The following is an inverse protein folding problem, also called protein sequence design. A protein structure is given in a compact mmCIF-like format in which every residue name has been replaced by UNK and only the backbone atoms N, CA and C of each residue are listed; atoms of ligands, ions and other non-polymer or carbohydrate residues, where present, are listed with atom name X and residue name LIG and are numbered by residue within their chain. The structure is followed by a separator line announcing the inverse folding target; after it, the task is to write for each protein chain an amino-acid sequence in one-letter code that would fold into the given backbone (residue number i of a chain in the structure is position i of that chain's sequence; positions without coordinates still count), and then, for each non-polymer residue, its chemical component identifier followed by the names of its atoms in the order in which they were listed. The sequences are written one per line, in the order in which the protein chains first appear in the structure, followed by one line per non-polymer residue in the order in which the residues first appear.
data_IF_625121171445
#
_entry.id   IF_625121171445
#
_cell.length_a   1.000
_cell.length_b   1.000
_cell.length_c   1.000
_cell.angle_alpha   90.00
_cell.angle_beta   90.00
_cell.angle_gamma   90.00
#
_symmetry.space_group_name_H-M   'P 1'
#
loop_
_entity.id
_entity.type
_entity.pdbx_description
1 polymer ?
#
# COMPACT_ATOMS: atom_id res chain seq x y z
N UNK A 1 17.61 35.29 -32.06
CA UNK A 1 17.86 34.18 -31.44
C UNK A 1 17.46 34.66 -29.88
N UNK A 2 16.24 34.85 -29.22
CA UNK A 2 15.97 35.32 -27.96
C UNK A 2 14.78 34.96 -27.41
N UNK A 3 14.29 33.39 -27.27
CA UNK A 3 13.32 32.37 -26.67
C UNK A 3 13.83 31.83 -25.96
N UNK A 4 14.64 31.97 -24.73
CA UNK A 4 14.79 30.48 -24.16
C UNK A 4 15.08 31.29 -22.55
N UNK A 5 14.17 32.87 -22.07
CA UNK A 5 14.60 33.58 -20.86
C UNK A 5 12.97 33.04 -19.96
N UNK A 6 11.81 33.01 -21.06
CA UNK A 6 10.35 32.85 -20.01
C UNK A 6 10.14 31.60 -19.83
N UNK A 7 11.14 30.51 -20.29
CA UNK A 7 10.96 29.18 -19.50
C UNK A 7 11.07 28.91 -18.06
N UNK A 8 11.95 30.08 -17.72
CA UNK A 8 12.58 29.80 -15.98
C UNK A 8 12.09 30.24 -14.82
N UNK A 9 10.75 30.90 -14.89
CA UNK A 9 10.21 31.65 -14.49
C UNK A 9 8.64 30.90 -14.00
N UNK A 10 8.31 29.51 -14.52
CA UNK A 10 7.74 29.21 -13.40
C UNK A 10 8.20 28.86 -11.85
N UNK A 11 7.49 29.76 -11.12
CA UNK A 11 7.85 30.19 -9.48
C UNK A 11 8.47 28.20 -9.16
N UNK A 12 9.45 28.35 -8.46
CA UNK A 12 8.94 26.91 -7.81
C UNK A 12 8.54 27.55 -6.39
N UNK A 13 6.90 27.24 -6.37
CA UNK A 13 6.20 27.56 -5.61
C UNK A 13 6.03 26.71 -4.48
N UNK A 14 7.35 27.39 -3.15
CA UNK A 14 7.74 26.58 -1.74
C UNK A 14 5.99 26.01 -1.19
N UNK A 15 6.30 24.92 -0.61
CA UNK A 15 5.16 25.25 0.52
C UNK A 15 5.21 26.24 1.31
N UNK A 16 3.67 26.20 2.07
CA UNK A 16 3.50 27.87 2.83
C UNK A 16 4.21 27.37 4.00
N UNK A 17 4.20 26.28 4.62
CA UNK A 17 5.01 25.34 6.01
C UNK A 17 6.48 25.46 5.76
N UNK A 18 6.20 24.30 5.17
CA UNK A 18 7.59 23.95 5.39
C UNK A 18 9.06 24.25 4.22
N UNK A 19 8.62 25.54 3.87
CA UNK A 19 8.96 26.22 2.76
C UNK A 19 9.74 25.31 1.48
N UNK A 20 9.54 23.96 1.83
CA UNK A 20 10.49 23.20 0.67
C UNK A 20 9.54 22.85 -0.62
N UNK A 21 10.55 22.54 -1.41
CA UNK A 21 9.98 22.93 -3.23
C UNK A 21 9.86 21.34 -3.44
N UNK A 22 10.21 20.27 -2.70
CA UNK A 22 10.10 19.26 -3.57
C UNK A 22 8.99 18.29 -2.06
N UNK A 23 8.06 17.29 -2.47
CA UNK A 23 7.22 16.96 -1.50
C UNK A 23 8.36 15.57 -0.65
N UNK A 24 9.25 15.14 -0.87
CA UNK A 24 10.25 14.96 -0.60
C UNK A 24 10.66 15.15 1.00
N UNK A 25 11.41 16.71 0.58
CA UNK A 25 11.63 17.70 1.59
C UNK A 25 10.51 18.33 2.41
N UNK A 26 9.66 18.09 1.97
CA UNK A 26 8.19 18.39 2.69
C UNK A 26 7.80 17.22 3.66
N UNK A 27 8.14 16.06 3.15
CA UNK A 27 8.03 15.44 4.22
C UNK A 27 9.49 14.98 5.18
N UNK A 28 10.45 15.07 5.36
CA UNK A 28 11.74 15.05 5.85
C UNK A 28 10.94 16.12 6.96
N UNK A 29 10.38 17.68 6.81
CA UNK A 29 10.02 18.98 7.39
C UNK A 29 9.13 18.15 8.58
N UNK A 30 8.15 17.49 8.19
CA UNK A 30 7.02 16.34 9.19
C UNK A 30 7.47 15.24 10.12
N UNK A 31 9.07 14.99 9.79
CA UNK A 31 9.15 13.79 10.15
C UNK A 31 9.82 14.47 11.83
N UNK A 32 10.67 16.03 11.57
CA UNK A 32 11.23 16.33 12.70
C UNK A 32 9.97 17.31 13.10
N UNK A 33 9.18 17.93 12.67
CA UNK A 33 8.50 19.21 13.45
C UNK A 33 6.95 18.25 13.78
N UNK A 34 6.00 18.59 14.95
CA UNK A 34 5.02 18.07 15.08
C UNK A 34 3.92 19.43 14.24
N UNK A 35 2.90 18.50 13.98
CA UNK A 35 1.56 19.02 13.31
C UNK A 35 1.14 20.18 13.86
N UNK A 36 1.01 19.93 15.47
CA UNK A 36 0.29 21.00 16.41
C UNK A 36 0.92 22.22 16.85
N UNK A 37 2.26 22.41 16.24
CA UNK A 37 2.74 23.31 16.52
C UNK A 37 2.77 24.63 15.61
N UNK A 38 1.66 23.83 14.35
CA UNK A 38 1.47 24.82 12.62
C UNK A 38 -0.24 24.78 12.62
N UNK A 39 -0.98 24.09 13.62
CA UNK A 39 -2.28 23.97 13.40
C UNK A 39 -2.96 25.21 13.05
N UNK A 40 -2.50 26.57 13.65
CA UNK A 40 -3.12 27.86 13.61
C UNK A 40 -2.48 28.10 11.59
N UNK A 41 -1.40 27.91 11.65
CA UNK A 41 -0.84 27.99 9.95
C UNK A 41 -1.99 26.51 8.87
N UNK A 42 -2.35 25.82 9.23
CA UNK A 42 -2.69 24.94 8.65
C UNK A 42 -4.79 25.34 8.55
N UNK A 43 -5.00 24.17 7.21
CA UNK A 43 -6.85 24.09 7.34
C UNK A 43 -7.19 22.64 7.48
N UNK A 44 -8.40 22.68 7.77
CA UNK A 44 -8.88 20.91 7.73
C UNK A 44 -9.19 20.70 6.13
N UNK A 45 -8.57 19.66 5.82
CA UNK A 45 -8.70 18.72 4.85
C UNK A 45 -9.35 17.54 4.79
N UNK A 46 -10.38 17.25 4.04
CA UNK A 46 -10.56 15.79 3.83
C UNK A 46 -10.05 15.05 2.89
N UNK A 47 -9.61 13.79 3.54
CA UNK A 47 -8.72 12.62 2.66
C UNK A 47 -9.78 11.84 2.41
N UNK A 48 -10.08 10.85 1.56
CA UNK A 48 -10.88 9.55 1.81
C UNK A 48 -9.61 8.73 1.09
N UNK A 49 -9.59 7.86 1.83
CA UNK A 49 -8.11 6.50 1.65
C UNK A 49 -9.27 5.62 1.94
N UNK A 50 -8.80 5.06 0.90
CA UNK A 50 -10.02 3.64 0.30
C UNK A 50 -8.15 2.77 1.00
N UNK A 51 -8.52 2.28 2.22
CA UNK A 51 -8.08 1.07 2.16
C UNK A 51 -7.90 0.11 1.30
N UNK A 52 -7.71 -0.82 0.81
CA UNK A 52 -8.15 -1.98 -0.63
C UNK A 52 -8.09 -3.03 0.79
N UNK A 53 -8.68 -3.46 1.49
CA UNK A 53 -8.60 -4.63 2.30
C UNK A 53 -7.48 -6.04 1.32
N UNK A 54 -6.09 -5.93 1.33
CA UNK A 54 -5.58 -7.23 0.56
C UNK A 54 -5.72 -8.84 0.82
N UNK A 55 -7.15 -9.02 1.41
CA UNK A 55 -7.70 -10.29 1.48
C UNK A 55 -8.73 -10.21 0.24
N UNK A 56 -8.45 -11.39 -0.50
CA UNK A 56 -9.61 -11.84 -1.26
C UNK A 56 -10.59 -12.70 -0.91
N UNK A 57 -11.62 -13.06 -0.84
CA UNK A 57 -12.78 -13.68 -0.10
C UNK A 57 -13.42 -14.59 -1.42
N UNK A 58 -13.31 -15.80 -1.13
CA UNK A 58 -13.74 -17.07 -1.80
C UNK A 58 -15.13 -17.66 -1.07
N UNK A 59 -15.92 -18.22 -1.89
CA UNK A 59 -17.02 -18.91 -1.48
C UNK A 59 -16.49 -20.87 -1.29
N UNK A 60 -16.75 -20.99 -0.57
CA UNK A 60 -16.02 -22.86 -0.87
C UNK A 60 -17.10 -23.49 -0.28
N UNK A 61 -17.36 -24.70 -0.63
CA UNK A 61 -18.21 -25.74 -0.25
C UNK A 61 -18.04 -25.89 1.17
N UNK A 62 -19.79 -26.28 1.44
CA UNK A 62 -19.72 -26.58 3.38
C UNK A 62 -18.94 -27.52 4.06
N UNK A 63 -18.94 -28.83 3.25
CA UNK A 63 -18.24 -29.82 3.75
C UNK A 63 -16.66 -29.93 3.45
N UNK A 64 -16.42 -28.75 2.65
CA UNK A 64 -14.93 -29.05 2.35
C UNK A 64 -14.77 -27.84 3.09
N UNK A 65 -15.08 -26.82 3.67
CA UNK A 65 -15.19 -26.48 5.04
C UNK A 65 -14.40 -26.50 6.12
N UNK A 66 -15.79 -27.91 6.11
CA UNK A 66 -15.72 -28.72 7.70
C UNK A 66 -14.14 -29.48 7.76
N UNK A 67 -14.13 -29.90 6.13
CA UNK A 67 -12.46 -30.70 6.37
C UNK A 67 -11.51 -29.81 6.80
N UNK A 68 -11.31 -29.29 5.88
CA UNK A 68 -10.59 -27.90 6.05
C UNK A 68 -10.33 -27.59 7.61
N UNK A 69 -11.06 -27.21 8.34
CA UNK A 69 -11.52 -26.97 9.67
C UNK A 69 -10.66 -28.07 10.74
N UNK A 70 -10.72 -29.28 10.38
CA UNK A 70 -10.80 -30.50 10.68
C UNK A 70 -8.77 -30.27 10.67
N UNK A 71 -8.22 -30.24 9.73
CA UNK A 71 -7.40 -30.86 9.03
C UNK A 71 -6.35 -29.49 9.93
N UNK A 72 -6.57 -28.24 9.78
CA UNK A 72 -6.11 -27.12 10.27
C UNK A 72 -6.13 -27.45 11.43
N UNK A 73 -7.22 -27.49 12.66
CA UNK A 73 -7.10 -28.08 14.08
C UNK A 73 -5.80 -29.14 14.36
N UNK A 74 -5.68 -30.27 13.42
CA UNK A 74 -4.68 -31.34 13.96
C UNK A 74 -3.41 -30.86 13.65
N UNK A 75 -3.43 -29.90 12.51
CA UNK A 75 -1.89 -28.98 12.27
C UNK A 75 -1.73 -27.86 13.78
N UNK A 76 -2.69 -27.58 14.23
CA UNK A 76 -2.39 -26.59 14.96
C UNK A 76 -2.20 -24.98 14.40
N UNK A 77 -2.98 -24.70 13.53
CA UNK A 77 -2.90 -24.01 12.48
C UNK A 77 -4.30 -23.20 12.16
N UNK A 78 -4.45 -22.14 11.66
CA UNK A 78 -5.67 -21.33 11.74
C UNK A 78 -6.34 -22.28 10.01
N UNK A 79 -7.36 -22.60 9.64
CA UNK A 79 -7.88 -22.89 8.78
C UNK A 79 -7.45 -21.84 7.42
N UNK A 80 -7.60 -20.46 7.09
CA UNK A 80 -7.01 -19.24 6.41
C UNK A 80 -5.97 -19.87 6.04
N UNK A 81 -4.80 -19.84 6.99
CA UNK A 81 -3.20 -20.34 7.28
C UNK A 81 -3.19 -20.87 5.85
N UNK A 82 -4.01 -22.72 6.49
CA UNK A 82 -4.00 -23.91 6.04
C UNK A 82 -4.22 -23.59 4.30
N UNK A 83 -4.99 -22.68 3.85
CA UNK A 83 -6.21 -23.14 2.80
C UNK A 83 -5.06 -21.84 1.97
N UNK A 84 -4.46 -20.71 2.46
CA UNK A 84 -3.25 -20.14 1.88
C UNK A 84 -2.03 -21.03 1.49
N UNK A 85 -1.25 -22.29 2.07
CA UNK A 85 -0.08 -23.08 1.73
C UNK A 85 -0.72 -23.88 1.01
N UNK A 86 -1.93 -24.65 0.90
CA UNK A 86 -2.40 -25.43 0.34
C UNK A 86 -2.59 -24.22 -1.92
N UNK A 87 -3.37 -23.25 -1.68
CA UNK A 87 -3.15 -23.11 -2.66
C UNK A 87 -1.43 -22.05 -3.80
N UNK A 88 -1.18 -21.65 -2.24
CA UNK A 88 0.42 -21.67 -3.46
C UNK A 88 1.02 -23.11 -3.25
N UNK A 89 1.25 -23.88 -3.03
CA UNK A 89 1.77 -25.31 -3.55
C UNK A 89 0.87 -26.21 -4.75
N UNK A 90 -0.67 -25.86 -4.89
CA UNK A 90 -1.00 -26.12 -6.00
C UNK A 90 -0.70 -25.22 -7.18
N UNK A 91 -0.61 -23.69 -6.97
CA UNK A 91 -0.18 -22.56 -8.30
C UNK A 91 1.03 -22.91 -8.70
N UNK A 92 2.32 -23.46 -7.90
CA UNK A 92 3.44 -23.15 -7.80
C UNK A 92 3.46 -24.82 -8.60
N UNK A 93 2.81 -26.00 -8.52
CA UNK A 93 2.57 -26.77 -9.69
C UNK A 93 2.18 -26.69 -11.04
N UNK A 94 1.31 -26.13 -10.86
CA UNK A 94 0.46 -25.00 -11.87
C UNK A 94 1.09 -24.49 -12.81
N UNK A 95 2.50 -23.72 -12.12
CA UNK A 95 3.17 -23.05 -13.61
C UNK A 95 4.60 -24.02 -13.41
N UNK A 96 4.10 -24.45 -15.24
CA UNK A 96 5.56 -25.30 -15.82
C UNK A 96 6.41 -24.28 -15.64
N UNK A 97 7.20 -25.26 -15.13
CA UNK A 97 8.99 -24.17 -15.34
C UNK A 97 8.74 -23.60 -16.48
N UNK A 98 8.57 -21.83 -16.51
CA UNK A 98 9.01 -21.64 -17.63
C UNK A 98 10.27 -20.98 -17.85
N UNK A 99 10.92 -21.73 -19.06
CA UNK A 99 11.92 -21.70 -19.49
C UNK A 99 12.24 -20.37 -19.59
N UNK A 100 13.03 -19.40 -19.40
CA UNK A 100 13.14 -17.96 -19.00
C UNK A 100 14.53 -18.55 -20.37
N UNK A 101 13.77 -17.80 -21.54
CA UNK A 101 15.14 -16.85 -22.91
C UNK A 101 15.51 -15.66 -21.92
#
# INVERSE_FOLDING_TARGET
MRKNCDRKKRLRRKSSVSKAETYAAMGEFWDEYDLSDYWGKTRAARADVDLESEESLYAIEKRLSETIRREAKERGISPHTLVNLWLQEKIQKLKPHSRRG
#
